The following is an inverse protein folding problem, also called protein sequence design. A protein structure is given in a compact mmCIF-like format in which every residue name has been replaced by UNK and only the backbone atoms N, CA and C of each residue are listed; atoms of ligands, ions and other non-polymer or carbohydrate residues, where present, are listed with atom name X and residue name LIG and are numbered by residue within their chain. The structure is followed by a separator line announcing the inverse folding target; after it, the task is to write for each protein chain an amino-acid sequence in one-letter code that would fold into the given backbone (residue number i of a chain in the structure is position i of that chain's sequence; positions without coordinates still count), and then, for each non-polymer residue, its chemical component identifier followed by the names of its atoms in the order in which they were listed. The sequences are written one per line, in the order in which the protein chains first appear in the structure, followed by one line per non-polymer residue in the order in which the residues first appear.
data_IF_241777629495
#
_entry.id   IF_241777629495
#
_cell.length_a   1.000
_cell.length_b   1.000
_cell.length_c   1.000
_cell.angle_alpha   90.00
_cell.angle_beta   90.00
_cell.angle_gamma   90.00
#
_symmetry.space_group_name_H-M   'P 1'
#
loop_
_entity.id
_entity.type
_entity.pdbx_description
1 polymer ?
#
# COMPACT_ATOMS: atom_id res chain seq x y z
N UNK A 1 8.74 -12.38 -9.10
CA UNK A 1 9.00 -11.51 -7.97
C UNK A 1 7.83 -11.05 -7.72
N UNK A 2 7.57 -10.75 -6.29
CA UNK A 2 6.29 -10.15 -5.72
C UNK A 2 6.44 -9.21 -5.14
N UNK A 3 5.86 -7.84 -4.89
CA UNK A 3 6.07 -6.48 -4.60
C UNK A 3 4.56 -6.27 -4.48
N UNK A 4 4.50 -5.63 -2.92
CA UNK A 4 3.13 -4.82 -3.12
C UNK A 4 3.04 -3.78 -2.08
N UNK A 5 1.93 -3.67 -1.55
CA UNK A 5 1.86 -2.58 -0.52
C UNK A 5 0.55 -2.47 0.42
N UNK A 6 0.33 -1.67 1.87
CA UNK A 6 -0.96 -1.40 2.20
C UNK A 6 -1.23 -0.41 1.57
N UNK A 7 -3.14 -0.48 1.65
CA UNK A 7 -3.97 0.76 1.17
C UNK A 7 -3.65 2.32 1.95
N UNK A 8 -3.25 1.98 3.11
CA UNK A 8 -2.43 3.44 3.64
C UNK A 8 -1.09 3.17 4.72
N UNK A 9 -0.65 2.74 3.94
CA UNK A 9 1.09 2.73 4.43
C UNK A 9 1.70 4.04 4.64
N UNK A 10 1.20 4.95 4.60
CA UNK A 10 1.99 6.12 5.28
C UNK A 10 1.06 6.91 6.74
N UNK A 11 0.22 6.08 6.92
CA UNK A 11 -0.25 6.67 8.28
C UNK A 11 0.20 6.53 9.32
N UNK A 12 1.39 5.84 9.76
CA UNK A 12 2.01 5.73 11.08
C UNK A 12 2.70 6.63 10.99
N UNK A 13 3.27 7.15 10.11
CA UNK A 13 4.65 7.89 9.84
C UNK A 13 4.43 9.41 9.47
N UNK A 14 3.44 9.80 9.50
CA UNK A 14 3.11 11.56 9.63
C UNK A 14 2.74 12.16 10.96
N UNK A 15 2.62 13.38 11.30
CA UNK A 15 2.22 14.01 12.16
C UNK A 15 0.65 13.84 12.30
N UNK A 16 0.02 13.41 12.82
CA UNK A 16 -1.51 13.20 13.51
C UNK A 16 -1.83 14.90 13.25
N UNK A 17 -1.43 15.47 13.78
CA UNK A 17 -1.33 16.88 14.23
C UNK A 17 -1.32 18.05 13.02
N UNK A 18 -0.72 17.06 11.80
CA UNK A 18 -0.81 18.20 10.61
C UNK A 18 -2.24 19.10 10.48
N UNK A 19 -2.55 20.16 10.46
CA UNK A 19 -3.26 20.93 10.25
C UNK A 19 -2.91 22.01 8.67
N UNK A 20 -1.83 22.21 8.48
CA UNK A 20 -1.87 22.92 7.03
C UNK A 20 -0.79 22.27 5.86
N UNK A 21 -0.61 22.35 4.93
CA UNK A 21 0.22 22.43 3.76
C UNK A 21 1.92 22.22 3.91
N UNK A 22 1.92 23.52 5.20
CA UNK A 22 3.09 23.75 5.92
C UNK A 22 3.48 22.68 6.60
N UNK A 23 2.52 22.50 7.84
CA UNK A 23 2.98 21.42 8.98
C UNK A 23 2.93 20.05 7.93
N UNK A 24 2.87 19.42 6.31
CA UNK A 24 3.39 18.93 6.02
C UNK A 24 4.95 18.91 5.76
N UNK A 25 5.68 19.49 6.21
CA UNK A 25 6.96 19.68 6.28
C UNK A 25 7.81 18.68 6.27
N UNK A 26 7.46 17.52 6.40
CA UNK A 26 7.69 16.17 7.08
C UNK A 26 8.38 15.81 5.70
N UNK A 27 7.70 15.93 4.80
CA UNK A 27 7.97 15.56 3.09
C UNK A 27 9.19 15.93 2.86
N UNK A 28 9.10 17.65 2.99
CA UNK A 28 10.74 17.89 2.57
C UNK A 28 11.94 18.16 3.62
N UNK A 29 11.79 17.71 5.32
CA UNK A 29 12.68 16.85 5.99
C UNK A 29 12.93 15.82 5.83
N UNK A 30 12.71 15.02 5.19
CA UNK A 30 12.79 13.49 4.25
C UNK A 30 13.43 13.73 3.32
N UNK A 31 12.73 14.47 2.55
CA UNK A 31 13.53 14.80 0.74
C UNK A 31 13.83 16.07 0.43
N UNK A 32 15.14 16.57 1.11
CA UNK A 32 15.54 17.85 1.27
C UNK A 32 15.26 18.51 -0.35
N UNK A 33 15.77 17.85 -1.22
CA UNK A 33 15.48 18.34 -2.85
C UNK A 33 13.99 18.31 -3.98
N UNK A 34 13.06 18.39 -2.40
CA UNK A 34 11.58 18.70 -2.88
C UNK A 34 11.43 20.32 -2.98
N UNK A 35 11.62 20.72 -3.57
CA UNK A 35 11.13 22.25 -4.36
C UNK A 35 9.74 22.55 -4.11
N UNK A 36 9.19 23.99 -3.78
CA UNK A 36 7.78 24.65 -3.69
C UNK A 36 7.60 23.80 -5.19
N UNK A 37 7.85 23.98 -6.18
CA UNK A 37 6.83 23.30 -7.17
C UNK A 37 6.87 22.13 -7.32
N UNK A 38 7.55 21.29 -6.95
CA UNK A 38 7.15 19.75 -6.31
C UNK A 38 6.49 19.57 -5.32
N UNK A 39 6.47 20.27 -4.23
CA UNK A 39 5.13 20.46 -3.28
C UNK A 39 3.84 20.93 -3.95
N UNK A 40 3.76 21.61 -5.02
CA UNK A 40 2.51 22.68 -5.56
C UNK A 40 2.12 21.50 -6.31
N UNK A 41 2.84 20.55 -7.18
CA UNK A 41 2.03 19.75 -8.07
C UNK A 41 1.46 18.62 -7.24
N UNK A 42 2.59 17.80 -6.10
CA UNK A 42 2.07 17.04 -5.10
C UNK A 42 0.63 17.04 -4.37
N UNK A 43 0.16 18.87 -3.82
CA UNK A 43 -0.59 18.90 -3.31
C UNK A 43 -2.01 18.62 -4.58
N UNK A 44 -1.86 19.21 -5.82
CA UNK A 44 -2.10 19.49 -6.53
C UNK A 44 -3.13 17.63 -6.77
N UNK A 45 -1.97 16.50 -7.17
CA UNK A 45 -2.36 15.63 -7.01
C UNK A 45 -3.23 15.01 -5.98
N UNK A 46 -3.24 15.44 -5.18
CA UNK A 46 -3.87 14.90 -3.63
C UNK A 46 -4.51 15.94 -3.10
N UNK A 47 -5.91 16.01 -3.30
CA UNK A 47 -6.68 17.48 -2.95
C UNK A 47 -7.43 16.73 -1.98
N UNK A 48 -7.38 17.91 -0.81
CA UNK A 48 -7.78 17.74 0.72
C UNK A 48 -9.30 18.28 0.51
N UNK A 49 -10.32 17.54 0.75
CA UNK A 49 -11.85 17.80 0.54
C UNK A 49 -12.25 18.81 2.00
N UNK A 50 -11.39 19.06 3.09
CA UNK A 50 -11.43 19.71 3.64
C UNK A 50 -10.68 20.95 4.23
N UNK A 51 -10.71 21.56 2.86
CA UNK A 51 -10.00 22.96 2.58
C UNK A 51 -10.37 24.23 3.73
N UNK A 52 -11.23 23.98 4.59
CA UNK A 52 -11.48 25.01 6.03
C UNK A 52 -10.59 24.58 7.10
N UNK A 53 -10.11 23.44 7.31
CA UNK A 53 -9.37 22.98 8.30
C UNK A 53 -9.71 23.58 9.74
N UNK A 54 -10.70 23.46 10.05
CA UNK A 54 -11.10 23.66 11.60
C UNK A 54 -10.63 23.56 12.42
N UNK A 55 -10.23 22.42 12.37
CA UNK A 55 -9.51 21.81 13.42
C UNK A 55 -8.00 20.84 13.15
N UNK A 56 -6.99 20.74 14.32
CA UNK A 56 -5.63 19.97 14.00
C UNK A 56 -5.95 18.70 13.64
N UNK A 57 -5.19 17.84 12.36
CA UNK A 57 -5.03 17.22 11.69
C UNK A 57 -6.32 17.22 10.53
N UNK A 58 -6.54 17.89 10.34
CA UNK A 58 -7.28 17.77 9.25
C UNK A 58 -6.59 17.41 7.92
N UNK A 59 -5.31 17.87 7.91
CA UNK A 59 -4.25 17.34 6.87
C UNK A 59 -3.71 16.52 6.65
N UNK A 60 -3.82 15.44 7.91
CA UNK A 60 -2.83 14.38 8.67
C UNK A 60 -3.20 13.81 7.28
N UNK A 61 -4.61 12.83 7.34
CA UNK A 61 -4.92 11.94 5.84
C UNK A 61 -4.06 12.06 4.66
N UNK A 62 -4.23 13.41 4.41
CA UNK A 62 -3.90 13.93 2.99
C UNK A 62 -2.05 14.00 2.64
N UNK A 63 -1.07 14.27 4.14
CA UNK A 63 0.25 14.20 3.96
C UNK A 63 0.68 12.64 3.97
N UNK A 64 -0.27 11.90 4.68
CA UNK A 64 0.00 9.97 4.60
C UNK A 64 -0.05 9.57 3.15
N UNK A 65 -1.41 10.05 2.50
CA UNK A 65 -1.06 9.63 1.39
C UNK A 65 -0.24 9.52 0.60
N UNK A 66 0.15 10.81 0.67
CA UNK A 66 1.70 11.16 -0.08
C UNK A 66 2.45 10.65 0.53
N UNK A 67 2.78 10.40 1.60
CA UNK A 67 3.86 9.98 2.06
C UNK A 67 4.03 8.61 1.96
N UNK A 68 2.97 7.92 2.11
CA UNK A 68 2.91 6.21 1.52
C UNK A 68 2.93 6.12 0.25
N UNK A 69 2.49 6.73 -0.60
CA UNK A 69 2.80 6.51 -1.89
C UNK A 69 3.82 6.54 -2.51
N UNK A 70 4.65 8.11 -1.87
CA UNK A 70 5.96 8.06 -2.40
C UNK A 70 6.69 7.27 -2.18
N UNK A 71 6.72 7.26 -0.33
CA UNK A 71 7.72 5.85 -0.46
C UNK A 71 7.70 4.49 -0.33
N UNK A 72 6.25 3.71 -0.49
CA UNK A 72 6.34 2.53 -0.93
C UNK A 72 5.28 2.02 -1.77
N UNK A 73 4.21 2.52 -2.28
CA UNK A 73 3.06 2.27 -2.92
C UNK A 73 3.97 2.11 -4.70
N UNK A 74 4.59 3.44 -4.68
CA UNK A 74 4.63 3.96 -6.16
C UNK A 74 5.88 3.09 -6.38
N UNK A 75 7.00 2.90 -5.84
CA UNK A 75 8.45 2.26 -5.76
C UNK A 75 7.95 0.87 -5.78
N UNK A 76 7.01 0.05 -5.18
CA UNK A 76 6.56 -1.16 -5.52
C UNK A 76 6.07 -1.00 -7.25
N UNK A 77 4.88 -0.54 -7.64
CA UNK A 77 4.50 -0.22 -8.48
C UNK A 77 5.53 -0.27 -9.54
N UNK A 78 6.73 0.63 -9.72
CA UNK A 78 7.78 1.03 -10.01
C UNK A 78 8.83 -0.14 -10.82
N UNK A 79 8.90 -0.34 -9.38
CA UNK A 79 9.67 -1.92 -9.60
C UNK A 79 9.02 -3.31 -9.94
N UNK A 80 7.62 -3.11 -9.91
CA UNK A 80 6.87 -4.54 -10.53
C UNK A 80 7.04 -4.26 -12.37
N UNK A 81 6.97 -3.30 -12.69
CA UNK A 81 6.58 -2.47 -13.87
C UNK A 81 8.18 -2.74 -14.97
N UNK A 82 9.47 -1.96 -13.96
CA UNK A 82 10.21 -2.24 -14.54
C UNK A 82 10.72 -4.27 -14.83
N UNK A 83 10.32 -4.53 -13.66
CA UNK A 83 10.70 -6.38 -14.01
C UNK A 83 10.12 -6.87 -15.11
N UNK A 84 8.33 -6.08 -15.17
CA UNK A 84 7.51 -6.45 -16.60
C UNK A 84 8.26 -6.23 -17.67
N UNK A 85 8.85 -5.03 -17.91
CA UNK A 85 9.59 -4.45 -19.15
C UNK A 85 11.01 -4.95 -19.71
N UNK A 86 11.61 -5.52 -18.68
CA UNK A 86 13.11 -6.12 -18.31
C UNK A 86 13.00 -7.77 -18.56
N UNK A 87 11.96 -7.95 -18.60
CA UNK A 87 12.19 -9.82 -19.26
C UNK A 87 11.96 -10.34 -17.91
N UNK A 88 11.74 -9.89 -16.66
CA UNK A 88 12.20 -10.90 -15.33
C UNK A 88 10.26 -11.46 -15.39
N UNK A 89 11.00 -12.76 -15.60
CA UNK A 89 9.61 -13.87 -15.12
C UNK A 89 8.68 -13.45 -14.11
N UNK A 90 7.56 -13.44 -14.65
CA UNK A 90 6.30 -13.23 -13.80
C UNK A 90 6.41 -12.73 -12.66
N UNK A 91 6.47 -11.43 -12.61
CA UNK A 91 6.60 -10.44 -12.10
C UNK A 91 5.07 -10.17 -11.27
N UNK A 92 5.14 -10.11 -10.29
CA UNK A 92 3.11 -10.31 -9.41
C UNK A 92 3.33 -9.16 -8.32
N UNK A 93 1.90 -7.98 -8.19
CA UNK A 93 1.75 -7.00 -7.47
C UNK A 93 0.34 -7.96 -6.66
N UNK A 94 0.50 -6.93 -5.42
CA UNK A 94 -0.82 -7.12 -4.61
C UNK A 94 -0.87 -5.35 -3.83
N UNK A 95 -2.46 -5.15 -3.49
CA UNK A 95 -2.22 -4.22 -2.73
C UNK A 95 -3.29 -4.91 -1.57
N UNK A 96 -2.48 -4.92 -0.25
CA UNK A 96 -3.48 -5.03 1.08
C UNK A 96 -3.89 -4.14 1.57
N UNK A 97 -5.62 -4.81 2.05
CA UNK A 97 -6.77 -4.26 1.84
C UNK A 97 -7.74 -4.65 2.91
N UNK A 98 -7.35 -5.18 3.87
CA UNK A 98 -8.18 -5.54 5.26
C UNK A 98 -7.88 -5.34 6.24
N UNK A 99 -9.03 -4.80 6.61
CA UNK A 99 -9.16 -3.67 7.56
C UNK A 99 -9.54 -4.28 9.03
N UNK A 100 -9.07 -3.68 9.78
CA UNK A 100 -9.20 -4.20 10.65
C UNK A 100 -9.98 -3.35 11.86
N UNK A 101 -10.78 -3.04 12.73
CA UNK A 101 -12.40 -2.70 13.53
C UNK A 101 -11.63 -1.67 13.64
N UNK A 102 -10.45 -1.85 14.99
CA UNK A 102 -9.68 -0.96 16.00
C UNK A 102 -9.15 -0.25 15.13
N UNK A 103 -8.24 -0.73 14.43
CA UNK A 103 -7.33 0.38 13.22
C UNK A 103 -8.27 1.48 12.27
N UNK A 104 -9.33 1.24 11.67
CA UNK A 104 -10.85 1.48 10.97
C UNK A 104 -10.86 2.36 12.49
N UNK A 105 -11.34 2.61 13.40
CA UNK A 105 -11.87 3.40 14.17
C UNK A 105 -10.60 4.80 14.86
N UNK A 106 -9.22 3.95 14.69
CA UNK A 106 -8.42 5.18 15.07
C UNK A 106 -7.89 6.31 13.65
N UNK A 107 -8.90 5.59 12.39
CA UNK A 107 -8.59 6.56 11.19
C UNK A 107 -7.19 6.21 10.60
N UNK A 108 -6.54 5.03 10.78
CA UNK A 108 -5.10 5.00 10.03
C UNK A 108 -5.21 3.44 9.02
N UNK A 109 -6.60 3.22 9.08
CA UNK A 109 -7.14 2.54 8.10
C UNK A 109 -6.33 0.83 7.67
N UNK A 110 -5.60 0.80 6.96
CA UNK A 110 -4.62 -0.65 6.67
C UNK A 110 -3.43 0.22 6.50
N UNK A 111 -2.38 0.18 7.49
CA UNK A 111 -1.28 0.75 8.25
C UNK A 111 -0.17 -0.23 7.47
N UNK A 112 0.82 0.39 7.43
CA UNK A 112 2.18 -0.39 7.10
C UNK A 112 2.63 -1.21 7.40
N UNK A 113 2.86 -2.71 6.96
CA UNK A 113 3.22 -4.00 7.34
C UNK A 113 2.53 -4.64 8.33
N UNK A 114 1.20 -4.18 8.19
CA UNK A 114 -0.21 -5.36 8.90
C UNK A 114 -0.27 -6.25 8.32
N UNK A 115 0.08 -6.36 7.27
CA UNK A 115 0.09 -8.00 6.70
C UNK A 115 0.88 -8.82 7.41
N UNK A 116 1.71 -8.47 7.76
CA UNK A 116 2.98 -9.37 8.67
C UNK A 116 2.44 -10.56 9.59
N UNK A 117 1.40 -10.00 10.48
CA UNK A 117 0.37 -10.60 11.00
C UNK A 117 -0.18 -11.71 10.26
N UNK A 118 -0.42 -11.95 8.91
CA UNK A 118 -1.33 -13.11 8.49
C UNK A 118 -0.51 -13.73 7.64
N UNK A 119 1.06 -12.81 7.21
CA UNK A 119 1.78 -13.78 6.44
C UNK A 119 2.41 -14.72 7.52
N UNK A 120 3.00 -14.37 8.36
CA UNK A 120 3.49 -15.41 9.65
C UNK A 120 3.01 -16.04 10.38
N UNK A 121 1.36 -15.55 10.62
CA UNK A 121 0.55 -15.76 11.60
C UNK A 121 0.70 -15.06 12.62
N UNK A 122 -0.49 -14.49 13.60
CA UNK A 122 -0.83 -13.91 14.35
C UNK A 122 -0.12 -14.42 15.67
N UNK A 123 -0.10 -15.23 15.57
CA UNK A 123 0.76 -16.57 17.02
C UNK A 123 2.13 -16.25 17.26
N UNK A 124 2.92 -15.73 15.43
CA UNK A 124 4.70 -15.65 15.34
C UNK A 124 4.87 -14.60 14.79
N UNK A 125 3.43 -13.37 16.12
CA UNK A 125 3.97 -11.90 15.79
C UNK A 125 3.74 -11.27 16.89
N UNK A 126 3.85 -10.26 17.38
CA UNK A 126 3.79 -9.39 18.33
C UNK A 126 2.80 -7.79 17.73
N UNK A 127 1.68 -7.74 19.04
CA UNK A 127 1.60 -6.34 18.75
C UNK A 127 0.51 -6.65 17.51
N UNK A 128 0.12 -7.74 16.39
CA UNK A 128 -0.98 -7.75 15.40
C UNK A 128 -2.43 -7.21 15.71
N UNK A 129 -3.39 -7.06 15.02
CA UNK A 129 -4.59 -6.86 15.40
C UNK A 129 -4.93 -7.93 15.54
N UNK A 130 -6.30 -7.93 16.76
CA UNK A 130 -7.22 -8.79 17.58
C UNK A 130 -7.86 -9.41 16.28
N UNK A 131 -8.17 -9.22 15.05
CA UNK A 131 -8.84 -9.37 14.29
C UNK A 131 -8.35 -10.71 13.77
N UNK A 132 -7.49 -11.01 13.38
CA UNK A 132 -6.65 -12.00 12.62
C UNK A 132 -6.74 -13.08 13.59
N UNK A 133 -6.87 -13.13 15.15
CA UNK A 133 -6.96 -13.69 15.54
C UNK A 133 -7.79 -15.21 15.16
N UNK A 134 -7.59 -16.69 15.80
CA UNK A 134 -9.23 -17.58 15.59
C UNK A 134 -10.38 -17.08 16.04
N UNK A 135 -11.67 -17.05 15.39
CA UNK A 135 -12.86 -16.46 15.49
C UNK A 135 -13.26 -14.78 15.35
N UNK A 136 -11.99 -14.03 14.83
CA UNK A 136 -11.83 -12.97 14.43
C UNK A 136 -12.24 -12.74 12.98
N UNK A 137 -12.57 -11.92 12.75
CA UNK A 137 -13.65 -11.36 11.17
C UNK A 137 -12.20 -11.63 10.14
N UNK A 138 -10.99 -11.14 10.33
CA UNK A 138 -9.75 -11.54 9.95
C UNK A 138 -9.34 -12.30 9.52
N UNK A 139 -9.28 -13.50 10.68
CA UNK A 139 -9.39 -14.80 10.81
C UNK A 139 -8.94 -15.70 9.88
N UNK A 140 -9.81 -15.41 8.44
CA UNK A 140 -9.73 -16.14 7.13
C UNK A 140 -8.81 -15.49 6.38
N UNK A 141 -8.14 -14.37 6.71
CA UNK A 141 -6.79 -14.28 5.41
C UNK A 141 -5.79 -14.61 5.91
N UNK A 142 -5.50 -15.36 7.06
CA UNK A 142 -4.26 -15.77 7.30
C UNK A 142 -3.75 -17.23 6.56
N UNK A 143 -4.60 -17.93 6.64
CA UNK A 143 -4.32 -19.24 5.67
C UNK A 143 -4.50 -19.07 4.11
N UNK A 144 -5.02 -17.98 3.44
CA UNK A 144 -5.17 -17.76 2.08
C UNK A 144 -4.22 -16.57 2.11
N UNK A 145 -3.43 -15.92 3.19
CA UNK A 145 -1.81 -15.11 2.38
C UNK A 145 -0.71 -16.04 2.56
N UNK A 146 -0.86 -17.06 3.08
CA UNK A 146 -0.40 -17.97 3.63
C UNK A 146 0.33 -18.72 2.32
N UNK A 147 -1.26 -19.38 1.61
CA UNK A 147 -1.05 -20.06 0.64
C UNK A 147 0.27 -19.59 -0.19
N UNK A 148 -0.42 -18.52 -0.40
CA UNK A 148 -0.01 -17.75 -2.15
C UNK A 148 1.80 -17.70 -1.45
N UNK A 149 2.22 -17.26 -0.20
CA UNK A 149 3.73 -17.11 0.42
C UNK A 149 4.30 -18.11 0.14
N UNK A 150 3.54 -19.28 0.82
CA UNK A 150 4.42 -20.67 0.33
C UNK A 150 4.10 -21.15 -0.38
N UNK A 151 3.31 -20.85 -1.81
CA UNK A 151 3.11 -21.08 -2.91
C UNK A 151 4.41 -20.79 -3.75
N UNK A 152 4.85 -19.67 -3.82
CA UNK A 152 5.78 -18.84 -4.08
C UNK A 152 6.96 -19.21 -4.05
N UNK A 153 7.06 -19.54 -2.27
CA UNK A 153 8.23 -20.17 -2.14
C UNK A 153 8.73 -21.15 -2.50
N UNK A 154 7.98 -22.03 -2.32
CA UNK A 154 8.20 -23.70 -3.02
C UNK A 154 8.05 -24.06 -4.68
N UNK A 155 7.58 -22.91 -5.35
CA UNK A 155 7.17 -23.34 -7.26
C UNK A 155 7.95 -21.74 -7.82
N UNK A 156 8.10 -20.93 -7.45
CA UNK A 156 8.16 -19.47 -7.96
C UNK A 156 7.05 -19.28 -8.38
N UNK A 157 5.87 -20.08 -8.03
CA UNK A 157 4.50 -19.09 -8.75
C UNK A 157 3.22 -19.34 -7.31
N UNK A 158 2.95 -17.91 -7.01
CA UNK A 158 2.05 -17.46 -6.19
C UNK A 158 0.62 -18.71 -6.30
N UNK A 159 0.18 -19.42 -7.56
CA UNK A 159 -1.23 -19.94 -7.46
C UNK A 159 -0.88 -21.44 -7.51
N UNK A 160 0.30 -22.33 -7.98
CA UNK A 160 0.59 -23.50 -7.77
C UNK A 160 -0.38 -24.41 -6.38
N UNK A 161 -0.30 -23.49 -5.16
CA UNK A 161 -0.85 -24.13 -4.10
C UNK A 161 -1.45 -23.17 -2.98
N UNK A 162 -2.10 -22.38 -3.70
CA UNK A 162 -3.53 -21.04 -3.30
C UNK A 162 -4.81 -21.85 -3.04
N UNK A 163 -4.90 -21.41 -1.86
CA UNK A 163 -6.79 -21.91 -1.96
C UNK A 163 -7.43 -21.94 -2.92
N UNK A 164 -8.40 -23.13 -3.11
CA UNK A 164 -9.59 -23.44 -4.05
C UNK A 164 -10.23 -21.71 -4.46
N UNK A 165 -10.56 -21.36 -3.67
CA UNK A 165 -11.89 -20.33 -3.73
C UNK A 165 -10.84 -18.77 -3.21
N UNK A 166 -9.60 -18.81 -3.47
CA UNK A 166 -8.69 -17.35 -3.78
C UNK A 166 -8.26 -17.50 -4.90
N UNK A 167 -8.45 -15.93 -5.48
CA UNK A 167 -8.33 -15.55 -6.75
C UNK A 167 -7.11 -16.35 -7.16
N UNK A 168 -7.21 -16.24 -9.12
CA UNK A 168 -6.11 -16.66 -9.78
C UNK A 168 -5.54 -14.64 -9.90
N UNK A 169 -4.30 -14.74 -9.03
CA UNK A 169 -2.75 -13.59 -8.95
C UNK A 169 -2.26 -13.77 -10.36
N UNK A 170 -3.31 -13.03 -11.29
CA UNK A 170 -2.48 -12.69 -12.70
C UNK A 170 -0.75 -11.92 -12.27
N UNK A 171 -0.56 -12.50 -13.51
CA UNK A 171 1.11 -11.62 -13.37
C UNK A 171 0.67 -10.12 -13.67
N UNK A 172 1.79 -9.05 -12.85
CA UNK A 172 1.53 -8.00 -13.81
C UNK A 172 1.94 -7.72 -15.16
N UNK A 173 1.00 -6.41 -15.78
CA UNK A 173 1.45 -6.50 -16.66
C UNK A 173 1.77 -5.21 -17.02
N UNK A 174 2.27 -4.01 -17.18
CA UNK A 174 1.99 -2.79 -17.53
C UNK A 174 1.05 -1.69 -18.25
N UNK A 175 0.66 -2.50 -19.24
CA UNK A 175 -0.48 -2.61 -20.03
C UNK A 175 -2.04 -2.27 -19.43
N UNK A 176 -2.27 -3.32 -18.32
CA UNK A 176 -3.57 -4.02 -17.76
C UNK A 176 -3.48 -3.31 -16.45
N UNK A 177 -2.08 -3.34 -15.32
CA UNK A 177 -1.99 -2.96 -14.26
C UNK A 177 -2.86 -3.27 -13.71
N UNK A 178 -3.20 -4.51 -13.85
CA UNK A 178 -3.73 -5.54 -12.76
C UNK A 178 -3.11 -5.85 -11.32
N UNK A 179 -3.48 -6.35 -10.39
CA UNK A 179 -3.08 -6.63 -8.89
C UNK A 179 -3.78 -7.39 -8.21
N UNK A 180 -3.27 -8.08 -7.40
CA UNK A 180 -4.53 -8.81 -6.48
C UNK A 180 -4.56 -7.89 -4.95
N UNK A 181 -5.60 -7.79 -5.00
CA UNK A 181 -6.32 -7.69 -4.30
C UNK A 181 -6.34 -8.47 -2.38
N UNK A 182 -5.77 -8.04 -1.41
CA UNK A 182 -6.48 -8.91 0.05
C UNK A 182 -6.98 -8.12 0.69
N UNK A 183 -8.24 -8.76 1.30
CA UNK A 183 -9.31 -8.06 1.94
C UNK A 183 -9.75 -8.52 2.74
N UNK A 184 -10.63 -7.88 3.53
CA UNK A 184 -11.38 -8.49 4.74
C UNK A 184 -12.40 -9.95 4.70
N UNK A 185 -12.01 -10.81 5.98
CA UNK A 185 -12.68 -12.42 5.67
C UNK A 185 -12.20 -13.08 4.71
N UNK A 186 -10.55 -13.06 4.34
CA UNK A 186 -10.20 -13.85 3.64
C UNK A 186 -10.14 -13.66 1.98
N UNK A 187 -11.18 -12.28 1.25
CA UNK A 187 -11.62 -12.42 -0.07
C UNK A 187 -10.49 -12.07 -0.39
N UNK A 188 -10.14 -12.24 -1.93
CA UNK A 188 -9.35 -12.21 -2.92
C UNK A 188 -9.80 -11.65 -4.37
N UNK A 189 -9.29 -10.88 -4.68
CA UNK A 189 -10.10 -10.07 -5.74
C UNK A 189 -8.81 -9.34 -6.86
N UNK A 190 -8.81 -9.82 -8.38
CA UNK A 190 -8.10 -8.61 -9.43
C UNK A 190 -8.95 -7.54 -9.33
N UNK A 191 -7.86 -6.09 -9.22
CA UNK A 191 -8.34 -5.03 -9.98
C UNK A 191 -7.25 -4.47 -11.03
N UNK A 192 -7.65 -3.65 -11.65
CA UNK A 192 -6.96 -2.50 -12.54
C UNK A 192 -6.62 -1.45 -11.01
N UNK A 193 -4.91 -1.33 -11.33
CA UNK A 193 -4.80 0.14 -10.21
C UNK A 193 -5.64 1.08 -11.31
N UNK A 194 -6.07 2.18 -10.52
CA UNK A 194 -7.03 3.19 -11.08
C UNK A 194 -5.79 4.48 -11.26
N UNK A 195 -7.21 5.06 -12.20
CA UNK A 195 -5.66 5.77 -13.22
C UNK A 195 -5.50 7.02 -11.87
N UNK A 196 -6.27 7.38 -10.97
CA UNK A 196 -5.66 8.34 -10.34
C UNK A 196 -4.52 8.15 -9.54
N UNK A 197 -4.33 6.92 -9.13
CA UNK A 197 -3.46 6.44 -8.53
C UNK A 197 -1.76 6.00 -9.25
N UNK A 198 -2.16 5.86 -10.46
CA UNK A 198 -1.68 5.40 -11.43
C UNK A 198 -0.69 7.12 -11.90
N UNK A 199 -1.70 7.91 -11.72
CA UNK A 199 -1.03 9.20 -12.49
C UNK A 199 0.08 9.96 -11.35
N UNK A 200 -0.29 9.78 -10.12
CA UNK A 200 0.17 10.04 -8.93
C UNK A 200 1.70 9.05 -8.66
N UNK A 201 1.65 8.09 -8.98
CA UNK A 201 2.83 6.88 -9.03
C UNK A 201 3.75 7.56 -10.44
N UNK A 202 2.93 7.62 -11.62
CA UNK A 202 3.98 8.91 -12.39
C UNK A 202 4.93 9.47 -12.48
N UNK A 203 3.92 10.58 -11.83
CA UNK A 203 4.46 11.77 -11.20
C UNK A 203 5.92 11.30 -10.23
N UNK A 204 5.29 10.36 -9.31
CA UNK A 204 6.48 10.53 -8.00
C UNK A 204 7.54 9.32 -8.41
N UNK A 205 7.18 8.88 -9.48
CA UNK A 205 8.16 7.80 -10.02
C UNK A 205 9.42 8.72 -11.18
N UNK A 206 9.05 9.51 -11.65
CA UNK A 206 9.30 10.94 -12.29
C UNK A 206 10.64 11.77 -11.25
N UNK A 207 9.87 12.10 -10.54
CA UNK A 207 10.26 12.69 -9.38
C UNK A 207 11.38 12.46 -8.29
N UNK A 208 11.66 11.19 -7.88
CA UNK A 208 12.39 10.22 -7.30
C UNK A 208 14.10 10.30 -7.93
N UNK A 209 14.15 10.46 -8.57
CA UNK A 209 15.33 10.82 -9.72
C UNK A 209 15.58 12.09 -9.09
N UNK A 210 14.83 13.15 -9.42
CA UNK A 210 15.38 14.50 -9.10
C UNK A 210 15.55 14.87 -7.47
N UNK A 211 14.58 14.22 -6.51
CA UNK A 211 14.98 14.35 -5.23
C UNK A 211 15.61 13.40 -4.78
N UNK A 212 16.38 12.57 -5.55
CA UNK A 212 18.00 11.34 -5.10
C UNK A 212 16.85 10.40 -4.07
N UNK A 213 15.92 9.69 -4.46
CA UNK A 213 15.24 8.31 -3.48
C UNK A 213 15.45 7.51 -5.06
#
# INVERSE_FOLDING_TARGET
MIFGDDTNGGTVFTPRSASTIGESNILHDQYPYLDLAHLVEVNSLYPNQNTSCPSPGCYWRQVSDVYGDMRFMCPAMFTSSMAAQYGVPQPWNYRYNVEDPGQMAQGIGVPHTVEVHAIFGPENTSGGPQSYQPGGINAPIVPVIQAYWTSFIRSFDPNKFRLPDAADWQMWDSTSRQRIVFETNGNTTMEPVNGDTWRRCEYLSDLGAKIKQ
#
